data_IF_246435196676
#
_entry.id   IF_246435196676
#
_cell.length_a   1.000
_cell.length_b   1.000
_cell.length_c   1.000
_cell.angle_alpha   90.00
_cell.angle_beta   90.00
_cell.angle_gamma   90.00
#
_symmetry.space_group_name_H-M   'P 1'
#
loop_
_entity.id
_entity.type
_entity.pdbx_description
1 polymer ?
#
# COMPACT_ATOMS: atom_id res chain seq x y z
N UNK A 1 -25.60 26.85 4.65
CA UNK A 1 -25.15 25.54 4.56
C UNK A 1 -24.08 25.69 5.25
N UNK A 2 -23.79 24.80 6.51
CA UNK A 2 -23.03 24.80 7.48
C UNK A 2 -22.16 23.67 6.94
N UNK A 3 -20.67 23.80 6.96
CA UNK A 3 -19.75 23.27 6.36
C UNK A 3 -19.68 21.75 7.65
N UNK A 4 -19.68 20.55 6.73
CA UNK A 4 -19.27 19.35 7.53
C UNK A 4 -17.76 19.47 8.27
N UNK A 5 -17.74 19.24 9.36
CA UNK A 5 -16.45 18.93 10.29
C UNK A 5 -16.48 17.42 10.93
N UNK A 6 -15.82 16.59 10.60
CA UNK A 6 -15.67 14.85 11.05
C UNK A 6 -14.34 14.92 12.04
N UNK A 7 -15.32 14.77 13.14
CA UNK A 7 -14.91 14.83 14.39
C UNK A 7 -13.74 13.79 14.94
N UNK A 8 -13.57 13.05 14.03
CA UNK A 8 -12.40 12.00 13.84
C UNK A 8 -11.08 12.25 13.18
N UNK A 9 -11.27 13.45 12.10
CA UNK A 9 -10.17 13.76 11.26
C UNK A 9 -8.93 13.71 11.54
N UNK A 10 -8.46 14.04 12.76
CA UNK A 10 -7.05 13.95 13.57
C UNK A 10 -6.62 12.71 13.37
N UNK A 11 -7.56 11.93 13.88
CA UNK A 11 -7.00 10.24 14.04
C UNK A 11 -6.99 9.70 12.24
N UNK A 12 -7.89 9.50 11.42
CA UNK A 12 -8.00 9.53 9.89
C UNK A 12 -6.69 10.30 9.32
N UNK A 13 -6.23 10.91 9.86
CA UNK A 13 -4.74 11.67 9.62
C UNK A 13 -4.16 10.18 10.57
N UNK A 14 -3.71 10.58 11.81
CA UNK A 14 -2.58 9.68 12.31
C UNK A 14 -2.82 8.62 11.57
N UNK A 15 -3.96 7.76 10.92
CA UNK A 15 -3.86 6.53 10.37
C UNK A 15 -3.09 6.73 9.06
N UNK A 16 -3.29 7.39 8.41
CA UNK A 16 -2.62 7.51 7.18
C UNK A 16 -1.61 7.50 7.41
N UNK A 17 -0.84 8.11 7.99
CA UNK A 17 0.64 8.02 8.56
C UNK A 17 1.36 6.92 8.94
N UNK A 18 0.23 5.85 9.92
CA UNK A 18 0.50 4.91 10.12
C UNK A 18 0.40 3.33 8.86
N UNK A 19 -0.23 4.20 8.02
CA UNK A 19 -0.54 3.26 6.99
C UNK A 19 0.87 3.61 6.05
N UNK A 20 1.32 4.91 5.76
CA UNK A 20 2.63 4.92 5.02
C UNK A 20 3.79 4.33 5.31
N UNK A 21 3.85 4.32 6.74
CA UNK A 21 4.66 4.01 7.58
C UNK A 21 5.27 2.72 7.27
N UNK A 22 3.67 2.00 7.04
CA UNK A 22 3.82 0.19 6.81
C UNK A 22 4.07 0.09 5.22
N UNK A 23 3.70 1.26 4.66
CA UNK A 23 4.08 0.60 2.89
C UNK A 23 5.54 1.25 3.23
N UNK A 24 6.24 2.14 3.38
CA UNK A 24 8.08 2.23 3.88
C UNK A 24 8.48 1.24 4.17
N UNK A 25 8.18 0.62 5.49
CA UNK A 25 8.28 -0.69 5.92
C UNK A 25 8.53 -1.85 4.63
N UNK A 26 7.44 -2.19 3.71
CA UNK A 26 7.06 -3.17 2.75
C UNK A 26 8.50 -2.98 1.72
N UNK A 27 8.16 -1.65 1.34
CA UNK A 27 9.24 -0.88 0.37
C UNK A 27 11.18 -1.17 0.57
N UNK A 28 11.21 -1.24 1.80
CA UNK A 28 12.27 -1.53 2.22
C UNK A 28 12.99 -2.85 2.21
N UNK A 29 12.36 -3.48 2.66
CA UNK A 29 11.80 -5.03 2.40
C UNK A 29 12.36 -5.85 0.88
N UNK A 30 11.14 -5.36 -0.14
CA UNK A 30 11.35 -4.90 -1.00
C UNK A 30 12.25 -4.59 -1.37
N UNK A 31 13.35 -3.94 -1.78
CA UNK A 31 14.09 -3.63 -2.12
C UNK A 31 15.64 -4.54 -1.45
N UNK A 32 16.02 -5.26 -0.55
CA UNK A 32 16.27 -6.09 0.05
C UNK A 32 16.41 -7.78 -0.76
N UNK A 33 15.09 -7.53 -0.83
CA UNK A 33 14.94 -9.13 -1.89
C UNK A 33 15.22 -9.05 -3.37
N UNK A 34 14.52 -8.04 -3.78
CA UNK A 34 15.40 -8.05 -5.22
C UNK A 34 17.00 -7.85 -5.26
N UNK A 35 17.64 -7.15 -4.35
CA UNK A 35 19.22 -7.16 -4.24
C UNK A 35 19.43 -8.58 -4.15
N UNK A 36 18.91 -9.49 -3.12
CA UNK A 36 19.21 -10.65 -2.95
C UNK A 36 18.72 -11.71 -4.56
N UNK A 37 17.66 -10.82 -4.75
CA UNK A 37 17.63 -11.96 -5.84
C UNK A 37 18.48 -11.60 -7.54
N UNK A 38 19.41 -10.78 -7.35
CA UNK A 38 20.43 -10.24 -8.56
C UNK A 38 21.53 -10.97 -7.93
N UNK A 39 22.15 -10.85 -6.91
CA UNK A 39 23.30 -11.75 -6.16
C UNK A 39 23.25 -12.59 -6.73
N UNK A 40 21.69 -13.67 -6.27
CA UNK A 40 21.54 -14.80 -6.75
C UNK A 40 21.99 -15.30 -8.37
N UNK A 41 21.12 -14.79 -9.00
CA UNK A 41 21.64 -13.96 -10.66
C UNK A 41 22.87 -14.08 -10.83
N UNK A 42 23.83 -12.99 -10.13
CA UNK A 42 24.67 -12.93 -10.07
C UNK A 42 25.96 -14.27 -9.87
N UNK A 43 25.78 -14.61 -8.96
CA UNK A 43 26.67 -16.44 -8.61
C UNK A 43 26.40 -17.05 -9.55
N UNK A 44 24.99 -16.92 -10.12
CA UNK A 44 24.64 -18.36 -10.87
C UNK A 44 25.14 -18.36 -12.85
N UNK A 45 25.52 -17.21 -12.98
CA UNK A 45 26.22 -16.71 -14.27
C UNK A 45 27.49 -16.92 -13.72
N UNK A 46 28.30 -16.51 -12.58
CA UNK A 46 29.44 -16.61 -12.68
C UNK A 46 29.41 -18.46 -11.94
N UNK A 47 29.03 -19.29 -11.77
CA UNK A 47 29.60 -20.66 -11.84
C UNK A 47 29.32 -21.01 -13.36
N UNK A 48 28.41 -20.94 -13.92
CA UNK A 48 28.33 -21.38 -15.56
C UNK A 48 29.54 -20.99 -16.15
N UNK A 49 29.97 -19.33 -16.23
CA UNK A 49 31.23 -19.39 -17.10
C UNK A 49 32.25 -19.51 -16.11
N UNK A 50 32.54 -20.33 -14.81
CA UNK A 50 33.45 -21.02 -14.61
C UNK A 50 34.05 -22.59 -14.94
N UNK A 51 32.51 -23.13 -15.37
CA UNK A 51 32.21 -24.20 -15.69
C UNK A 51 32.72 -24.26 -17.21
N UNK A 52 32.51 -23.42 -17.72
CA UNK A 52 32.52 -23.63 -19.38
C UNK A 52 34.06 -23.09 -19.36
N UNK A 53 34.71 -22.45 -18.46
CA UNK A 53 36.15 -22.11 -18.50
C UNK A 53 37.28 -23.28 -18.12
N UNK A 54 36.47 -23.97 -17.08
CA UNK A 54 36.89 -25.24 -16.78
C UNK A 54 36.93 -26.01 -18.17
N UNK A 55 36.33 -26.63 -18.55
CA UNK A 55 35.52 -27.43 -19.54
C UNK A 55 36.64 -26.69 -21.20
N UNK A 56 36.57 -25.54 -21.05
CA UNK A 56 37.38 -25.09 -22.41
C UNK A 56 39.02 -25.28 -21.83
N UNK A 57 39.79 -25.41 -21.05
CA UNK A 57 40.90 -25.44 -20.33
C UNK A 57 41.16 -26.96 -20.47
N UNK A 58 40.30 -28.01 -19.94
CA UNK A 58 40.82 -29.36 -19.97
C UNK A 58 40.38 -29.79 -21.25
N UNK A 59 39.93 -29.76 -22.11
CA UNK A 59 39.85 -29.88 -23.29
C UNK A 59 41.00 -29.55 -24.55
N UNK A 60 41.77 -28.66 -23.94
CA UNK A 60 43.05 -28.13 -24.45
C UNK A 60 44.47 -28.64 -23.70
N UNK A 61 44.37 -29.80 -23.18
CA UNK A 61 45.29 -30.30 -22.27
C UNK A 61 45.73 -29.45 -21.23
N UNK A 62 44.99 -28.68 -20.74
CA UNK A 62 45.57 -27.99 -19.64
C UNK A 62 45.42 -28.77 -17.95
N UNK A 63 46.91 -27.94 -17.14
CA UNK A 63 47.39 -28.18 -16.04
C UNK A 63 45.85 -28.47 -15.08
N UNK A 64 46.35 -29.56 -14.60
CA UNK A 64 45.11 -30.00 -13.84
C UNK A 64 45.45 -29.76 -12.21
N UNK A 65 46.57 -28.94 -12.13
CA UNK A 65 46.77 -28.32 -10.43
C UNK A 65 46.10 -26.91 -11.00
N UNK A 66 45.81 -26.24 -12.44
CA UNK A 66 44.86 -25.23 -11.98
C UNK A 66 43.59 -25.59 -12.00
N UNK A 67 42.91 -26.26 -12.85
CA UNK A 67 41.41 -27.71 -12.69
C UNK A 67 41.40 -27.66 -11.49
N UNK A 68 42.17 -27.96 -10.32
CA UNK A 68 41.59 -28.09 -9.36
C UNK A 68 41.64 -26.64 -8.01
N UNK A 69 42.10 -25.96 -8.59
CA UNK A 69 42.26 -24.32 -7.95
C UNK A 69 40.55 -23.88 -8.54
N UNK A 70 40.48 -23.87 -10.16
CA UNK A 70 38.87 -23.34 -10.40
C UNK A 70 38.01 -24.66 -9.19
N UNK A 71 38.14 -25.52 -9.58
CA UNK A 71 36.93 -26.23 -8.97
C UNK A 71 36.80 -25.70 -7.19
N UNK A 72 38.10 -25.56 -6.50
CA UNK A 72 37.53 -25.23 -5.13
C UNK A 72 37.10 -23.61 -5.67
N UNK A 73 37.25 -22.57 -6.41
CA UNK A 73 36.77 -21.42 -6.51
C UNK A 73 34.77 -21.32 -6.43
N UNK A 74 34.63 -22.14 -7.92
CA UNK A 74 33.41 -22.54 -7.97
C UNK A 74 32.78 -23.76 -6.81
N UNK A 75 33.38 -23.88 -5.90
CA UNK A 75 32.61 -24.61 -4.16
C UNK A 75 32.37 -23.02 -3.59
N UNK A 76 33.31 -22.28 -3.34
CA UNK A 76 32.83 -21.36 -2.73
C UNK A 76 31.72 -20.41 -3.15
N UNK A 77 31.40 -20.14 -4.99
CA UNK A 77 30.32 -19.45 -5.26
C UNK A 77 28.97 -20.15 -4.90
N UNK A 78 29.22 -21.83 -4.96
CA UNK A 78 27.88 -22.49 -4.82
C UNK A 78 27.65 -22.41 -2.94
N UNK A 79 28.78 -21.95 -2.05
CA UNK A 79 28.42 -21.63 -1.14
C UNK A 79 27.53 -20.27 -1.13
N UNK A 80 28.44 -19.42 -1.41
CA UNK A 80 27.85 -18.28 -1.78
C UNK A 80 26.27 -17.67 -1.80
N UNK A 81 26.24 -18.55 -3.23
CA UNK A 81 24.59 -18.87 -3.94
C UNK A 81 23.53 -19.52 -2.85
N UNK A 82 23.90 -20.21 -2.23
CA UNK A 82 23.32 -21.41 -1.18
C UNK A 82 23.13 -20.17 -0.10
N UNK A 83 23.92 -19.64 0.31
CA UNK A 83 23.59 -18.53 1.30
C UNK A 83 22.43 -17.65 0.83
N UNK A 84 22.82 -17.17 -0.24
CA UNK A 84 21.60 -16.10 -0.30
C UNK A 84 20.98 -16.49 -0.69
N UNK A 85 20.41 -17.69 -0.80
CA UNK A 85 19.33 -18.26 -1.63
C UNK A 85 18.22 -18.37 0.16
N UNK A 86 19.11 -18.48 1.45
CA UNK A 86 18.80 -19.31 2.95
C UNK A 86 18.29 -17.84 3.45
N UNK A 87 18.96 -16.68 3.12
CA UNK A 87 18.87 -15.74 3.50
C UNK A 87 17.82 -14.39 2.79
N UNK A 88 17.19 -15.37 1.11
CA UNK A 88 16.05 -14.77 0.77
C UNK A 88 14.82 -15.35 1.18
N UNK A 89 14.72 -16.27 1.36
CA UNK A 89 13.81 -17.23 2.46
C UNK A 89 13.57 -16.48 3.86
N UNK A 90 14.75 -16.06 4.71
CA UNK A 90 13.98 -15.11 5.42
C UNK A 90 13.52 -13.64 4.94
N UNK A 91 13.67 -12.75 4.34
CA UNK A 91 13.65 -12.20 3.85
C UNK A 91 11.88 -12.20 3.01
N UNK A 92 11.23 -13.22 1.99
CA UNK A 92 10.11 -13.65 2.23
C UNK A 92 9.17 -13.74 3.53
N UNK A 93 9.99 -14.66 4.38
CA UNK A 93 9.18 -14.46 6.06
C UNK A 93 9.11 -13.05 6.17
N UNK A 94 9.79 -12.54 6.25
CA UNK A 94 9.61 -11.13 6.52
C UNK A 94 9.06 -10.18 6.06
N UNK A 95 8.96 -10.42 4.75
CA UNK A 95 7.91 -9.48 3.51
C UNK A 95 6.43 -9.61 4.06
N UNK A 96 6.36 -10.93 4.21
CA UNK A 96 5.00 -11.35 4.04
C UNK A 96 4.25 -11.10 5.80
N UNK A 97 5.00 -10.87 6.36
CA UNK A 97 4.89 -10.55 8.49
C UNK A 97 4.35 -8.71 8.15
N UNK A 98 5.25 -8.36 6.86
CA UNK A 98 4.64 -6.59 6.56
C UNK A 98 3.79 -6.49 6.08
N UNK A 99 3.56 -7.25 5.06
CA UNK A 99 2.31 -6.87 4.25
C UNK A 99 0.98 -7.13 4.81
N UNK A 100 0.87 -8.03 5.71
CA UNK A 100 -0.23 -8.49 7.06
C UNK A 100 0.10 -7.20 7.37
N UNK A 101 0.63 -6.47 8.33
CA UNK A 101 0.46 -5.38 8.90
C UNK A 101 0.45 -4.00 7.71
N UNK A 102 0.81 -4.12 7.17
CA UNK A 102 -0.15 -3.20 6.09
C UNK A 102 -1.34 -3.55 5.90
N UNK A 103 -1.76 -4.61 5.71
CA UNK A 103 -3.30 -4.93 5.79
C UNK A 103 -3.94 -4.23 6.76
N UNK A 104 -3.40 -4.86 8.33
CA UNK A 104 -4.39 -4.01 9.26
C UNK A 104 -4.25 -2.73 9.23
N UNK A 105 -3.18 -2.11 8.87
CA UNK A 105 -3.31 -0.35 8.81
C UNK A 105 -4.28 0.38 8.01
N UNK A 106 -4.38 -0.64 6.46
CA UNK A 106 -5.34 0.16 5.62
C UNK A 106 -6.59 0.05 6.17
N UNK A 107 -6.81 -1.65 6.87
CA UNK A 107 -8.23 -1.95 7.28
C UNK A 107 -8.30 -1.28 8.40
N UNK A 108 -7.46 -0.63 9.53
CA UNK A 108 -7.70 0.28 10.31
C UNK A 108 -8.53 1.81 9.70
N UNK A 109 -7.59 2.72 8.91
CA UNK A 109 -8.12 3.65 8.13
C UNK A 109 -9.28 3.91 7.44
N UNK A 110 -9.60 2.37 6.50
CA UNK A 110 -10.95 1.96 5.61
C UNK A 110 -11.86 2.28 6.88
N UNK A 111 -12.04 1.47 7.98
CA UNK A 111 -13.22 1.72 8.62
C UNK A 111 -13.47 3.43 9.58
N UNK A 112 -12.54 3.82 9.61
CA UNK A 112 -12.79 5.40 9.74
C UNK A 112 -13.13 6.10 8.83
N UNK A 113 -12.63 5.98 7.53
CA UNK A 113 -13.18 6.54 6.10
C UNK A 113 -14.75 6.03 5.74
N UNK A 114 -14.90 5.01 6.15
CA UNK A 114 -16.80 4.40 6.37
C UNK A 114 -17.20 5.60 6.90
N UNK A 115 -16.83 5.39 8.49
CA UNK A 115 -17.95 6.21 9.73
C UNK A 115 -17.64 7.50 9.19
N UNK A 116 -16.23 8.14 8.49
CA UNK A 116 -16.51 9.54 8.02
C UNK A 116 -17.76 9.76 6.59
N UNK A 117 -17.75 9.20 5.76
CA UNK A 117 -18.72 8.91 4.71
C UNK A 117 -20.15 8.81 5.44
N UNK A 118 -20.48 8.29 6.19
CA UNK A 118 -21.84 7.78 6.98
C UNK A 118 -22.14 9.00 7.96
N UNK A 119 -21.26 9.82 8.54
CA UNK A 119 -21.41 10.75 9.27
C UNK A 119 -21.94 12.19 8.32
N UNK A 120 -20.91 12.40 6.97
CA UNK A 120 -21.36 13.31 5.82
C UNK A 120 -22.88 13.08 5.44
N UNK A 121 -23.12 11.58 5.00
CA UNK A 121 -24.34 11.62 4.60
C UNK A 121 -25.64 11.97 5.42
N UNK A 122 -25.26 11.75 6.99
CA UNK A 122 -25.93 12.41 7.89
C UNK A 122 -26.50 13.69 8.04
N UNK A 123 -25.69 14.30 7.68
CA UNK A 123 -25.30 16.43 7.82
C UNK A 123 -25.87 16.45 6.68
N UNK A 124 -26.06 15.91 5.64
CA UNK A 124 -26.38 16.27 4.45
C UNK A 124 -27.91 16.30 4.41
N UNK A 125 -28.29 14.97 4.79
CA UNK A 125 -29.75 14.39 4.70
C UNK A 125 -30.04 15.62 6.13
N UNK A 126 -29.62 15.98 6.95
CA UNK A 126 -30.29 16.65 8.16
C UNK A 126 -30.17 18.41 7.09
N UNK A 127 -29.30 18.94 6.59
CA UNK A 127 -29.05 20.09 6.09
C UNK A 127 -30.13 20.42 4.90
N UNK A 128 -30.28 19.31 4.06
CA UNK A 128 -31.93 18.82 3.39
C UNK A 128 -33.28 19.06 3.98
N UNK A 129 -33.17 18.59 5.27
CA UNK A 129 -34.52 18.33 5.97
C UNK A 129 -34.62 19.48 6.28
N UNK A 130 -33.72 20.43 6.79
CA UNK A 130 -33.64 21.98 7.35
C UNK A 130 -33.90 23.02 6.02
N UNK A 131 -33.56 22.69 4.90
CA UNK A 131 -33.59 23.41 4.05
C UNK A 131 -35.39 23.35 3.34
N UNK A 132 -35.54 22.25 2.95
CA UNK A 132 -36.95 21.87 3.16
C UNK A 132 -38.32 22.22 3.51
N UNK A 133 -37.79 22.36 5.04
CA UNK A 133 -38.63 22.34 6.41
C UNK A 133 -39.06 24.41 5.99
N UNK A 134 -37.74 25.28 5.81
CA UNK A 134 -37.47 26.48 5.59
C UNK A 134 -38.48 27.44 4.22
N UNK A 135 -37.91 26.09 3.51
CA UNK A 135 -39.10 26.65 1.90
C UNK A 135 -40.75 26.11 2.20
N UNK A 136 -41.25 25.26 2.92
CA UNK A 136 -42.25 25.11 2.99
C UNK A 136 -43.20 26.04 4.18
N UNK A 137 -41.93 26.54 5.18
CA UNK A 137 -42.79 27.66 6.01
C UNK A 137 -42.64 28.51 5.04
N UNK A 138 -42.06 29.12 4.03
CA UNK A 138 -41.83 30.43 3.28
C UNK A 138 -43.51 30.37 2.28
N UNK A 139 -43.50 28.82 1.96
CA UNK A 139 -44.65 28.52 0.92
C UNK A 139 -45.90 28.97 1.66
N UNK A 140 -46.18 28.35 3.09
CA UNK A 140 -47.13 28.53 3.70
C UNK A 140 -47.63 29.91 3.63
N UNK A 141 -46.29 30.54 4.53
CA UNK A 141 -46.24 32.39 4.52
C UNK A 141 -46.90 33.13 3.46
N UNK A 142 -46.08 32.60 2.33
CA UNK A 142 -46.99 33.48 0.90
C UNK A 142 -48.42 33.22 1.27
N UNK A 143 -48.60 31.88 0.55
CA UNK A 143 -50.00 31.26 0.86
C UNK A 143 -51.25 32.14 1.65
N UNK A 144 -50.82 32.47 2.54
CA UNK A 144 -51.62 32.80 3.84
C UNK A 144 -51.88 34.87 3.30
N UNK A 145 -50.94 35.52 2.96
CA UNK A 145 -50.38 36.45 2.23
C UNK A 145 -51.51 36.72 0.91
N UNK A 146 -51.85 35.48 0.01
CA UNK A 146 -52.61 35.82 -0.38
C UNK A 146 -53.78 35.65 -0.48
N UNK A 147 -54.47 34.79 0.55
CA UNK A 147 -55.70 34.46 0.97
C UNK A 147 -56.11 35.75 2.00
N UNK A 148 -55.45 36.29 2.60
CA UNK A 148 -55.45 37.56 3.38
C UNK A 148 -55.92 38.72 2.33
N UNK A 149 -55.03 38.72 1.63
CA UNK A 149 -54.89 40.20 0.43
C UNK A 149 -56.15 40.03 -0.22
N UNK A 150 -56.50 38.96 -0.58
CA UNK A 150 -57.89 39.08 -1.63
C UNK A 150 -59.25 39.32 -0.60
N UNK A 151 -58.91 38.71 0.80
CA UNK A 151 -60.50 39.48 1.54
C UNK A 151 -60.36 40.25 1.77
N UNK A 152 -59.42 41.56 1.99
CA UNK A 152 -59.81 43.05 1.82
C UNK A 152 -60.02 44.00 0.86
N UNK A 153 -60.21 43.50 -0.30
CA UNK A 153 -60.18 43.56 -1.89
C UNK A 153 -62.13 43.62 -2.16
N UNK A 154 -62.67 42.99 -1.27
CA UNK A 154 -64.18 42.29 -2.03
C UNK A 154 -64.93 43.12 -0.78
N UNK A 155 -64.86 44.45 -0.37
CA UNK A 155 -65.87 45.02 0.56
C UNK A 155 -66.03 46.69 -0.40
#
# INVERSE_FOLDING_TARGET
>A
MAKFRFKLDPVLEQRRRAEEDEQRAVAQIERERIALEERIRAYARAIEQEREDLRAQLSRGGDLSAARLQANASLDLTNKANRAVLELAGVHKRLDAARLRLLEAVTRRKALEVLRDNAEQRHRAEENRRESATLDELAVMRHGRREFGIAENQS
#
